data_IF_086564034746
#
_entry.id   IF_086564034746
#
_cell.length_a   1.000
_cell.length_b   1.000
_cell.length_c   1.000
_cell.angle_alpha   90.00
_cell.angle_beta   90.00
_cell.angle_gamma   90.00
#
_symmetry.space_group_name_H-M   'P 1'
#
loop_
_entity.id
_entity.type
_entity.pdbx_description
1 polymer ?
#
# COMPACT_ATOMS: atom_id res chain seq x y z
N UNK A 1 17.81 -14.08 -1.56
CA UNK A 1 17.03 -13.92 -0.06
C UNK A 1 17.28 -12.91 1.16
N UNK A 2 16.67 -12.46 1.71
CA UNK A 2 17.12 -11.46 2.42
C UNK A 2 17.38 -11.63 3.87
N UNK A 3 17.95 -11.75 4.42
CA UNK A 3 17.78 -12.35 5.87
C UNK A 3 17.73 -11.23 7.19
N UNK A 4 16.55 -11.55 7.06
CA UNK A 4 15.24 -10.01 8.47
C UNK A 4 14.17 -10.69 8.67
N UNK A 5 13.42 -11.09 9.27
CA UNK A 5 11.97 -11.09 9.62
C UNK A 5 11.40 -12.41 8.83
N UNK A 6 10.73 -13.79 9.24
CA UNK A 6 10.19 -14.45 7.69
C UNK A 6 8.93 -14.77 7.20
N UNK A 7 8.54 -13.46 7.50
CA UNK A 7 7.19 -12.73 6.59
C UNK A 7 7.32 -12.53 5.36
N UNK A 8 6.49 -12.85 4.54
CA UNK A 8 6.63 -12.40 3.09
C UNK A 8 5.90 -10.87 3.08
N UNK A 9 6.85 -10.72 2.14
CA UNK A 9 6.60 -9.01 1.76
C UNK A 9 5.64 -8.67 1.27
N UNK A 10 4.60 -8.11 1.17
CA UNK A 10 3.49 -7.44 0.41
C UNK A 10 3.53 -5.89 -0.30
N UNK A 11 3.28 -6.20 -1.43
CA UNK A 11 3.30 -4.92 -2.21
C UNK A 11 2.18 -4.47 -2.83
N UNK A 12 1.96 -3.37 -3.02
CA UNK A 12 0.64 -2.99 -3.83
C UNK A 12 0.94 -1.46 -4.25
N UNK A 13 0.72 -1.49 -5.52
CA UNK A 13 1.05 -0.06 -6.25
C UNK A 13 -0.17 -0.61 -7.70
N UNK A 14 -0.47 0.91 -7.79
CA UNK A 14 -1.38 1.78 -8.45
C UNK A 14 -0.76 2.21 -9.55
N UNK A 15 -1.22 2.21 -10.93
CA UNK A 15 -0.81 2.65 -11.88
C UNK A 15 -2.07 3.31 -12.91
N UNK A 16 -1.60 4.44 -13.56
CA UNK A 16 -2.68 4.96 -14.27
C UNK A 16 -1.71 5.33 -15.14
N UNK A 17 -2.53 5.10 -16.73
CA UNK A 17 -1.53 5.80 -17.72
C UNK A 17 0.21 5.11 -17.51
N UNK A 18 0.33 4.17 -17.12
CA UNK A 18 2.16 4.15 -16.84
C UNK A 18 2.83 4.36 -15.51
N UNK A 19 1.83 5.44 -15.20
CA UNK A 19 2.13 6.25 -13.39
C UNK A 19 2.07 5.46 -12.69
N UNK A 20 3.16 5.21 -11.85
CA UNK A 20 2.84 4.76 -10.41
C UNK A 20 2.01 6.11 -9.73
N UNK A 21 0.90 5.97 -9.04
CA UNK A 21 0.11 7.14 -8.46
C UNK A 21 0.19 6.45 -6.96
N UNK A 22 0.31 5.68 -6.60
CA UNK A 22 0.11 4.72 -4.99
C UNK A 22 0.74 3.74 -5.27
N UNK A 23 1.60 3.88 -3.82
CA UNK A 23 2.13 2.51 -3.37
C UNK A 23 1.77 2.00 -1.81
N UNK A 24 1.68 0.86 -1.51
CA UNK A 24 1.75 0.49 0.05
C UNK A 24 2.90 -0.22 -0.27
N UNK A 25 3.71 -0.78 1.21
CA UNK A 25 4.79 -1.48 1.13
C UNK A 25 4.64 -1.74 2.63
N UNK A 26 4.59 -3.42 2.55
CA UNK A 26 4.32 -4.23 4.19
C UNK A 26 5.88 -3.43 5.21
N UNK A 27 6.56 -4.00 4.50
CA UNK A 27 7.96 -3.50 4.93
C UNK A 27 8.51 -2.56 5.44
N UNK A 28 7.63 -1.33 4.99
CA UNK A 28 8.18 0.01 5.00
C UNK A 28 8.07 0.40 7.26
N UNK A 29 8.81 1.00 7.51
CA UNK A 29 9.09 1.42 8.99
C UNK A 29 7.16 1.94 9.66
N UNK A 30 6.69 2.49 8.56
CA UNK A 30 5.55 2.88 8.60
C UNK A 30 4.30 2.23 7.43
N UNK A 31 3.81 1.37 7.43
CA UNK A 31 3.22 1.17 6.24
C UNK A 31 2.09 1.46 6.02
N UNK A 32 2.07 2.51 4.80
CA UNK A 32 0.70 3.42 4.60
C UNK A 32 0.62 3.54 3.31
N UNK A 33 -0.40 3.55 2.68
CA UNK A 33 -0.69 4.11 1.15
C UNK A 33 0.05 5.58 1.26
N UNK A 34 0.83 5.70 0.33
CA UNK A 34 1.29 6.76 0.05
C UNK A 34 1.61 7.54 -1.47
N UNK A 35 1.23 8.19 -2.06
CA UNK A 35 1.05 8.85 -3.19
C UNK A 35 2.55 9.05 -3.91
N UNK A 36 2.33 8.61 -5.31
CA UNK A 36 3.82 8.68 -6.15
C UNK A 36 3.27 9.26 -7.46
N UNK A 37 2.67 10.00 -7.47
CA UNK A 37 2.25 11.47 -8.57
C UNK A 37 2.12 12.62 -7.89
N UNK A 38 2.69 13.80 -8.96
CA UNK A 38 2.24 14.85 -7.93
C UNK A 38 0.58 15.05 -8.03
N UNK A 39 -0.04 14.74 -8.26
CA UNK A 39 -1.33 15.10 -8.74
C UNK A 39 -1.84 13.81 -7.20
N UNK A 40 -1.32 13.22 -6.60
CA UNK A 40 -1.98 12.34 -5.43
C UNK A 40 -1.44 13.43 -4.26
N UNK A 41 0.03 14.51 -4.31
CA UNK A 41 0.75 14.71 -3.17
C UNK A 41 0.25 15.53 -2.04
N UNK A 42 -0.70 16.41 -3.19
CA UNK A 42 -1.65 17.55 -2.53
C UNK A 42 -2.34 17.60 -1.85
N UNK A 43 -2.80 18.37 -0.86
CA UNK A 43 -3.90 18.22 -0.06
C UNK A 43 -5.45 17.93 -0.62
N UNK A 44 -5.98 18.55 -1.90
CA UNK A 44 -7.04 17.77 -2.72
C UNK A 44 -7.56 16.49 -2.85
N UNK A 45 -6.55 14.99 -2.55
CA UNK A 45 -7.49 14.47 -2.13
C UNK A 45 -7.83 14.18 -1.06
N UNK A 46 -7.28 14.42 0.35
CA UNK A 46 -8.28 14.43 1.69
C UNK A 46 -9.23 15.49 1.49
N UNK A 47 -9.29 16.72 0.74
CA UNK A 47 -10.34 17.93 0.61
C UNK A 47 -11.66 17.25 -0.36
N UNK A 48 -11.59 16.54 -1.24
CA UNK A 48 -12.27 15.92 -1.85
C UNK A 48 -13.08 14.71 -0.75
N UNK A 49 -11.93 14.07 -1.07
CA UNK A 49 -12.04 12.62 -0.36
C UNK A 49 -11.74 12.41 1.53
N UNK A 50 -12.26 13.08 2.04
CA UNK A 50 -11.76 12.78 3.59
C UNK A 50 -11.38 10.76 3.91
N UNK A 51 -10.48 10.87 4.51
CA UNK A 51 -10.06 9.50 4.79
C UNK A 51 -9.30 8.37 3.60
N UNK A 52 -9.29 9.34 2.75
CA UNK A 52 -8.46 8.77 1.84
C UNK A 52 -7.42 7.29 1.99
N UNK A 53 -6.65 8.05 2.27
CA UNK A 53 -5.31 7.75 3.02
C UNK A 53 -5.38 6.65 3.85
N UNK A 54 -6.41 6.52 4.98
CA UNK A 54 -6.33 6.43 6.11
C UNK A 54 -6.84 4.71 5.54
N UNK A 55 -8.91 5.13 4.87
CA UNK A 55 -9.51 4.03 4.13
C UNK A 55 -8.54 3.12 3.34
N UNK A 56 -7.39 3.33 2.34
CA UNK A 56 -6.40 2.67 1.45
C UNK A 56 -5.98 2.37 2.49
N UNK A 57 -5.10 2.84 3.47
CA UNK A 57 -4.09 2.04 4.15
C UNK A 57 -4.51 0.70 5.00
N UNK A 58 -5.79 1.22 5.75
CA UNK A 58 -6.22 -0.15 6.10
C UNK A 58 -6.97 -0.94 5.20
N UNK A 59 -7.43 -0.85 4.12
CA UNK A 59 -7.77 -2.02 2.94
C UNK A 59 -6.27 -3.10 2.55
N UNK A 60 -4.92 -1.91 2.74
CA UNK A 60 -3.90 -2.43 2.02
C UNK A 60 -3.75 -3.71 2.80
N UNK A 61 -3.45 -2.61 4.40
CA UNK A 61 -3.01 -4.04 5.64
C UNK A 61 -3.87 -4.98 5.52
N UNK A 62 -5.30 -4.97 5.34
CA UNK A 62 -5.91 -6.59 5.26
C UNK A 62 -5.83 -7.14 4.08
N UNK A 63 -5.18 -6.83 2.88
CA UNK A 63 -4.81 -7.43 1.50
C UNK A 63 -3.47 -8.12 1.86
N UNK A 64 -2.33 -7.52 2.64
CA UNK A 64 -1.66 -8.18 2.81
C UNK A 64 -1.72 -9.63 3.94
N UNK A 65 -2.63 -9.56 5.03
CA UNK A 65 -2.94 -9.97 5.68
C UNK A 65 -3.58 -11.29 4.90
N UNK A 66 -4.37 -11.48 4.04
CA UNK A 66 -5.50 -12.21 3.16
C UNK A 66 -4.00 -12.35 2.61
N UNK A 67 -2.90 -12.37 1.79
CA UNK A 67 -1.83 -12.57 0.93
C UNK A 67 -1.23 -13.99 1.66
N UNK A 68 -0.96 -13.26 2.68
CA UNK A 68 0.10 -13.85 3.70
C UNK A 68 -0.66 -15.41 4.07
N UNK A 69 -1.87 -15.40 4.80
CA UNK A 69 -2.64 -16.37 4.92
C UNK A 69 -2.54 -17.76 3.77
N UNK A 70 -2.56 -16.95 2.86
CA UNK A 70 -2.82 -17.98 1.61
C UNK A 70 -1.84 -18.52 1.28
N UNK A 71 -0.66 -17.67 1.01
CA UNK A 71 0.79 -18.26 1.06
C UNK A 71 1.02 -19.44 2.05
N UNK A 72 0.53 -19.26 3.52
CA UNK A 72 0.96 -20.20 4.21
C UNK A 72 0.13 -21.65 3.76
N UNK A 73 -1.13 -21.56 3.17
CA UNK A 73 -2.00 -22.82 2.55
C UNK A 73 -2.03 -23.25 1.13
N UNK A 74 -0.90 -22.44 0.32
CA UNK A 74 -0.75 -22.90 -0.70
C UNK A 74 0.43 -24.01 -1.13
#
# INVERSE_FOLDING_TARGET
>A
SRPGRGEPRFLEVGYVDGTEFVRFDSDAANPRMEPRAPWMEGPWVEQQYPQYWDQNTRRAQGTAQTFRVNLDTL
#
